data_IF_673188919290
#
_entry.id   IF_673188919290
#
_cell.length_a   1.000
_cell.length_b   1.000
_cell.length_c   1.000
_cell.angle_alpha   90.00
_cell.angle_beta   90.00
_cell.angle_gamma   90.00
#
_symmetry.space_group_name_H-M   'P 1'
#
loop_
_entity.id
_entity.type
_entity.pdbx_description
1 polymer ?
#
# COMPACT_ATOMS: atom_id res chain seq x y z
N UNK A 1 14.36 0.73 0.24
CA UNK A 1 12.39 0.94 1.18
C UNK A 1 12.51 2.81 0.48
N UNK A 2 13.88 3.60 0.36
CA UNK A 2 14.30 4.85 -0.09
C UNK A 2 13.36 4.29 -1.93
N UNK A 3 14.08 3.55 -2.49
CA UNK A 3 13.41 3.54 -4.00
C UNK A 3 12.03 3.23 -3.90
N UNK A 4 11.25 2.02 -3.33
CA UNK A 4 9.77 2.04 -3.15
C UNK A 4 9.35 3.45 -2.60
N UNK A 5 9.96 4.52 -2.04
CA UNK A 5 9.21 5.57 -1.73
C UNK A 5 9.24 6.31 -3.23
N UNK A 6 10.01 6.22 -3.78
CA UNK A 6 10.21 7.10 -4.87
C UNK A 6 9.10 6.49 -5.87
N UNK A 7 9.49 5.12 -6.21
CA UNK A 7 8.24 4.60 -7.39
C UNK A 7 6.80 5.14 -6.89
N UNK A 8 6.78 5.22 -5.61
CA UNK A 8 5.04 5.50 -5.54
C UNK A 8 5.03 6.67 -5.66
N UNK A 9 6.02 7.75 -4.87
CA UNK A 9 6.06 9.43 -5.88
C UNK A 9 5.97 9.63 -7.00
N UNK A 10 6.63 8.43 -7.63
CA UNK A 10 6.60 9.06 -9.53
C UNK A 10 5.08 8.63 -10.02
N UNK A 11 4.39 7.52 -9.46
CA UNK A 11 3.18 7.11 -9.61
C UNK A 11 2.23 8.43 -9.52
N UNK A 12 2.53 9.47 -8.99
CA UNK A 12 1.90 10.70 -8.20
C UNK A 12 0.78 10.77 -7.21
N UNK A 13 1.79 9.57 -6.10
CA UNK A 13 0.76 9.00 -4.61
C UNK A 13 1.56 10.47 -4.14
N UNK A 14 0.72 10.57 -3.23
CA UNK A 14 0.71 12.03 -2.55
C UNK A 14 1.10 11.63 -0.71
N UNK A 15 2.35 11.93 0.12
CA UNK A 15 2.29 12.40 1.54
C UNK A 15 2.52 10.29 1.36
N UNK A 16 3.41 9.91 0.69
CA UNK A 16 3.78 8.17 1.07
C UNK A 16 5.22 8.52 1.68
N UNK A 17 4.66 7.53 2.58
CA UNK A 17 5.64 6.78 3.75
C UNK A 17 5.91 5.39 3.80
N UNK A 18 7.10 4.76 4.19
CA UNK A 18 7.35 3.45 3.74
C UNK A 18 7.25 2.83 5.88
N UNK A 19 7.19 1.81 5.54
CA UNK A 19 7.49 1.17 7.70
C UNK A 19 8.13 0.33 7.29
N UNK A 20 9.71 0.87 7.78
CA UNK A 20 10.54 -0.56 8.05
C UNK A 20 11.20 -1.09 6.74
N UNK A 21 11.75 -2.39 6.42
CA UNK A 21 12.26 -3.04 5.47
C UNK A 21 11.09 -4.21 5.03
N UNK A 22 9.63 -3.92 5.04
CA UNK A 22 8.75 -5.00 5.38
C UNK A 22 8.07 -5.08 4.34
N UNK A 23 7.99 -4.43 3.00
CA UNK A 23 7.44 -3.99 1.85
C UNK A 23 5.74 -3.32 2.17
N UNK A 24 6.21 -2.72 3.16
CA UNK A 24 4.38 -1.72 3.85
C UNK A 24 4.74 -0.23 3.40
N UNK A 25 3.63 0.00 2.79
CA UNK A 25 3.66 1.62 2.01
C UNK A 25 2.39 2.47 2.61
N UNK A 26 2.39 3.65 3.14
CA UNK A 26 1.45 4.16 3.35
C UNK A 26 1.25 5.37 2.37
N UNK A 27 0.37 5.66 1.59
CA UNK A 27 0.61 6.55 0.91
C UNK A 27 -1.41 7.48 0.11
N UNK A 28 -1.52 8.41 -0.25
CA UNK A 28 -2.76 9.06 -0.45
C UNK A 28 -2.90 9.05 -2.20
N UNK A 29 -4.23 8.63 -2.51
CA UNK A 29 -4.00 8.63 -3.82
C UNK A 29 -5.76 9.33 -3.87
N UNK A 30 -5.81 10.07 -5.26
CA UNK A 30 -7.70 10.74 -5.81
C UNK A 30 -7.87 9.92 -6.20
N UNK A 31 -7.86 8.65 -7.13
CA UNK A 31 -8.17 7.60 -7.71
C UNK A 31 -9.20 6.67 -6.67
N UNK A 32 -10.20 6.39 -6.37
CA UNK A 32 -11.11 5.35 -5.57
C UNK A 32 -10.92 4.15 -6.16
N UNK A 33 -10.76 3.91 -7.65
CA UNK A 33 -10.60 2.58 -7.85
C UNK A 33 -9.56 1.68 -7.72
N UNK A 34 -9.13 0.81 -6.17
CA UNK A 34 -8.47 0.00 -5.94
C UNK A 34 -7.74 -1.02 -6.71
N UNK A 35 -8.91 -1.63 -7.47
CA UNK A 35 -8.04 -2.66 -8.29
C UNK A 35 -7.26 -2.13 -9.71
N UNK A 36 -7.38 -1.12 -9.87
CA UNK A 36 -6.60 -0.26 -10.88
C UNK A 36 -5.65 -0.05 -10.34
N UNK A 37 -5.33 0.19 -9.00
CA UNK A 37 -4.24 0.79 -8.22
C UNK A 37 -3.72 -0.70 -7.87
N UNK A 38 -4.38 -1.92 -7.57
CA UNK A 38 -3.15 -2.86 -7.51
C UNK A 38 -2.63 -3.18 -8.84
N UNK A 39 -3.14 -3.74 -10.08
CA UNK A 39 -2.50 -3.98 -11.22
C UNK A 39 -1.68 -2.71 -11.67
N UNK A 40 -1.97 -0.94 -11.38
CA UNK A 40 -0.40 -0.59 -11.77
C UNK A 40 0.82 -0.98 -10.64
N UNK A 41 0.29 -0.79 -9.61
CA UNK A 41 1.28 -0.95 -8.60
C UNK A 41 2.41 -2.47 -8.87
N UNK A 42 1.36 -3.10 -9.49
CA UNK A 42 2.39 -4.53 -9.15
C UNK A 42 2.94 -4.46 -10.40
N UNK A 43 2.36 -3.73 -11.93
CA UNK A 43 2.71 -3.65 -12.87
C UNK A 43 4.18 -2.85 -12.80
N UNK A 44 4.08 -2.25 -12.24
CA UNK A 44 5.29 -1.11 -12.23
C UNK A 44 6.39 -1.17 -11.47
N UNK A 45 6.06 -2.50 -9.93
CA UNK A 45 7.26 -3.32 -9.32
C UNK A 45 7.78 -4.13 -10.12
N UNK A 46 7.45 -4.81 -11.01
CA UNK A 46 8.05 -5.36 -12.05
C UNK A 46 8.65 -4.48 -12.70
N UNK A 47 8.16 -3.85 -13.48
CA UNK A 47 9.37 -2.99 -14.43
C UNK A 47 10.61 -2.57 -14.06
N UNK A 48 10.32 -1.38 -12.83
CA UNK A 48 11.37 -0.91 -11.83
C UNK A 48 12.01 -2.50 -11.42
N UNK A 49 12.13 -2.69 -10.61
CA UNK A 49 12.75 -3.62 -9.68
C UNK A 49 13.04 -5.53 -10.15
N UNK A 50 12.11 -5.89 -11.16
CA UNK A 50 12.23 -6.94 -12.30
C UNK A 50 11.83 -8.22 -11.40
N UNK A 51 10.79 -8.09 -10.62
CA UNK A 51 9.95 -8.95 -9.91
C UNK A 51 8.81 -9.13 -9.43
N UNK A 52 7.46 -10.44 -9.71
CA UNK A 52 6.53 -10.36 -9.33
C UNK A 52 5.88 -10.31 -8.19
N UNK A 53 4.97 -9.67 -7.66
CA UNK A 53 4.44 -9.25 -5.99
C UNK A 53 2.57 -9.38 -6.24
N UNK A 54 2.35 -9.49 -5.38
CA UNK A 54 0.98 -10.08 -4.91
C UNK A 54 0.57 -8.42 -4.05
N UNK A 55 0.06 -7.31 -4.58
CA UNK A 55 -0.17 -6.26 -3.91
C UNK A 55 -1.68 -5.98 -3.12
N UNK A 56 -1.50 -5.69 -1.81
CA UNK A 56 -3.06 -5.40 -1.03
C UNK A 56 -2.87 -4.25 -0.05
N UNK A 57 -4.01 -3.59 -0.65
CA UNK A 57 -4.34 -2.18 -1.01
C UNK A 57 -5.53 -2.42 0.56
N UNK A 58 -5.58 -1.36 1.43
CA UNK A 58 -6.46 -1.23 2.21
C UNK A 58 -6.64 0.29 2.84
N UNK A 59 -7.93 0.53 2.66
CA UNK A 59 -8.26 2.21 3.45
C UNK A 59 -7.82 2.43 4.96
N UNK A 60 -7.64 3.56 4.98
CA UNK A 60 -8.04 3.86 6.51
C UNK A 60 -9.31 2.94 7.16
N UNK A 61 -10.40 3.29 6.68
CA UNK A 61 -11.69 3.05 7.04
C UNK A 61 -12.05 1.36 7.21
N UNK A 62 -11.82 0.60 6.15
CA UNK A 62 -11.24 -0.58 6.12
C UNK A 62 -10.52 -1.54 6.97
N UNK A 63 -9.29 -0.95 7.34
CA UNK A 63 -8.12 -0.84 8.84
C UNK A 63 -8.99 -0.91 10.05
N UNK A 64 -9.60 0.41 9.87
CA UNK A 64 -10.54 0.67 11.75
C UNK A 64 -11.33 -0.62 11.78
N UNK A 65 -12.61 -0.92 10.31
CA UNK A 65 -13.15 -2.02 10.50
C UNK A 65 -12.28 -3.66 10.69
N UNK A 66 -11.56 -3.72 10.36
CA UNK A 66 -10.73 -4.97 11.17
C UNK A 66 -9.86 -4.97 12.19
N UNK A 67 -9.67 -3.90 12.91
CA UNK A 67 -9.34 -3.60 14.19
C UNK A 67 -10.44 -3.64 15.12
N UNK A 68 -11.78 -3.38 14.64
CA UNK A 68 -13.18 -3.52 15.26
C UNK A 68 -13.58 -4.62 15.89
N UNK A 69 -13.26 -5.51 14.67
CA UNK A 69 -13.99 -6.67 14.21
C UNK A 69 -12.91 -7.77 14.72
N UNK A 70 -11.41 -7.59 15.07
CA UNK A 70 -10.70 -8.56 15.30
C UNK A 70 -10.93 -9.23 16.47
N UNK A 71 -11.30 -10.41 16.15
CA UNK A 71 -11.95 -11.61 17.31
C UNK A 71 -10.96 -11.81 18.79
N UNK A 72 -9.63 -11.06 18.12
CA UNK A 72 -8.24 -11.38 19.65
C UNK A 72 -8.05 -10.52 20.25
N UNK A 73 -8.67 -9.21 19.71
CA UNK A 73 -8.52 -7.73 20.26
C UNK A 73 -8.84 -7.77 21.74
N UNK A 74 -8.52 -8.36 22.43
CA UNK A 74 -8.29 -7.96 24.07
C UNK A 74 -7.96 -6.28 23.98
N UNK A 75 -9.16 -5.52 24.95
CA UNK A 75 -8.38 -3.80 25.37
C UNK A 75 -7.66 -4.57 26.34
N UNK A 76 -6.40 -4.57 26.74
CA UNK A 76 -5.94 -4.45 28.15
C UNK A 76 -6.03 -2.86 28.84
#
# INVERSE_FOLDING_TARGET
MKDLSSLFESLGFMNVQTYIQSGNVLFQDKNKNVKELIILIEKKIVEVFGFEVIVFIRSKEELKTIIQSNPFFKKT
#
